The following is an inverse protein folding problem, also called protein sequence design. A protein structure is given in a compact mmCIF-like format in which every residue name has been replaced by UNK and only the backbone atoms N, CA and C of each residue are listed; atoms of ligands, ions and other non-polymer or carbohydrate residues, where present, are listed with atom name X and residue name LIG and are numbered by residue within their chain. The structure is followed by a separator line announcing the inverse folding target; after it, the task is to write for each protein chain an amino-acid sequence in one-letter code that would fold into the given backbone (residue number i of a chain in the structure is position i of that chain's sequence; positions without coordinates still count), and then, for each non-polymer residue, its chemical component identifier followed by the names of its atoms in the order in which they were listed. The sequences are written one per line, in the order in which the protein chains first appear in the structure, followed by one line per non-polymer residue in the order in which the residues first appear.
data_IF_508362859906
#
_entry.id   IF_508362859906
#
_cell.length_a   1.000
_cell.length_b   1.000
_cell.length_c   1.000
_cell.angle_alpha   90.00
_cell.angle_beta   90.00
_cell.angle_gamma   90.00
#
_symmetry.space_group_name_H-M   'P 1'
#
loop_
_entity.id
_entity.type
_entity.pdbx_description
1 polymer ?
#
# COMPACT_ATOMS: atom_id res chain seq x y z
N UNK A 1 -44.53 -52.10 -5.03
CA UNK A 1 -43.00 -52.76 -4.26
C UNK A 1 -42.44 -51.80 -5.34
N UNK A 2 -41.54 -51.04 -4.20
CA UNK A 2 -40.48 -49.83 -4.66
C UNK A 2 -38.97 -50.12 -3.61
N UNK A 3 -37.77 -50.00 -4.45
CA UNK A 3 -36.71 -50.35 -4.32
C UNK A 3 -36.05 -48.93 -3.42
N UNK A 4 -36.12 -48.64 -1.64
CA UNK A 4 -35.22 -47.67 -2.14
C UNK A 4 -33.19 -48.04 -2.47
N UNK A 5 -33.08 -46.64 -3.80
CA UNK A 5 -31.78 -46.60 -3.49
C UNK A 5 -31.22 -45.63 -2.70
N UNK A 6 -30.43 -46.76 -2.05
CA UNK A 6 -29.36 -46.04 -1.18
C UNK A 6 -28.45 -45.41 -1.71
N UNK A 7 -28.55 -43.97 -1.98
CA UNK A 7 -27.00 -43.38 -2.64
C UNK A 7 -25.82 -43.67 -1.10
N UNK A 8 -25.15 -44.03 -1.79
CA UNK A 8 -23.23 -44.36 -1.38
C UNK A 8 -22.90 -43.13 -1.66
N UNK A 9 -22.54 -42.11 -0.75
CA UNK A 9 -21.36 -40.68 -0.53
C UNK A 9 -20.34 -41.40 -0.35
N UNK A 10 -19.81 -41.77 -1.76
CA UNK A 10 -18.45 -42.12 -1.53
C UNK A 10 -16.99 -40.97 -1.18
N UNK A 11 -17.72 -39.63 -1.32
CA UNK A 11 -16.77 -38.64 -0.46
C UNK A 11 -16.38 -38.52 0.62
N UNK A 12 -16.78 -39.43 1.29
CA UNK A 12 -15.80 -39.86 2.58
C UNK A 12 -15.15 -40.81 2.81
N UNK A 13 -15.44 -41.86 1.94
CA UNK A 13 -14.21 -42.91 1.47
C UNK A 13 -13.15 -42.22 0.93
N UNK A 14 -12.46 -41.30 1.73
CA UNK A 14 -10.95 -41.36 1.82
C UNK A 14 -9.93 -42.20 1.51
N UNK A 15 -9.55 -42.38 0.22
CA UNK A 15 -7.85 -43.63 0.30
C UNK A 15 -7.19 -43.34 1.52
N UNK A 16 -7.27 -44.55 2.38
CA UNK A 16 -5.98 -44.88 3.63
C UNK A 16 -4.98 -44.59 2.86
N UNK A 17 -4.12 -43.01 2.56
CA UNK A 17 -2.56 -43.62 2.42
C UNK A 17 -1.42 -44.31 3.40
N UNK A 18 -1.72 -45.46 2.91
CA UNK A 18 -0.96 -46.63 3.64
C UNK A 18 -0.08 -46.35 3.59
N UNK A 19 1.22 -45.97 4.98
CA UNK A 19 2.47 -45.82 4.86
C UNK A 19 3.44 -45.65 3.56
N UNK A 20 3.29 -44.69 2.78
CA UNK A 20 3.97 -44.10 2.28
C UNK A 20 4.72 -43.02 3.10
N UNK A 21 5.79 -42.88 3.28
CA UNK A 21 6.30 -42.22 3.86
C UNK A 21 6.37 -40.86 3.27
N UNK A 22 5.22 -40.24 3.91
CA UNK A 22 4.40 -38.81 3.56
C UNK A 22 4.80 -38.28 5.04
N UNK A 23 5.53 -36.78 4.60
CA UNK A 23 5.82 -35.67 6.26
C UNK A 23 4.59 -35.12 6.73
N UNK A 24 4.85 -35.50 8.08
CA UNK A 24 3.07 -34.84 8.73
C UNK A 24 3.09 -33.89 8.94
N UNK A 25 2.00 -33.21 9.34
CA UNK A 25 1.79 -31.62 9.34
C UNK A 25 2.67 -31.18 10.36
N UNK A 26 2.80 -31.70 11.82
CA UNK A 26 3.48 -31.34 12.13
C UNK A 26 4.77 -31.18 12.03
N UNK A 27 5.01 -32.13 11.67
CA UNK A 27 6.78 -31.78 10.70
C UNK A 27 6.79 -30.37 9.82
N UNK A 28 6.13 -30.86 8.64
CA UNK A 28 5.99 -29.84 7.44
C UNK A 28 5.95 -28.49 8.28
N UNK A 29 5.51 -28.03 9.53
CA UNK A 29 5.04 -26.96 9.84
C UNK A 29 6.07 -26.35 11.18
N UNK A 30 6.65 -27.29 11.61
CA UNK A 30 7.59 -27.31 12.50
C UNK A 30 6.67 -27.00 13.69
N UNK A 31 5.58 -27.96 13.97
CA UNK A 31 5.00 -26.95 15.35
C UNK A 31 5.59 -27.55 16.83
N UNK A 32 6.53 -28.21 16.72
CA UNK A 32 6.99 -28.63 18.33
C UNK A 32 8.21 -27.34 18.26
N UNK A 33 8.40 -26.84 17.36
CA UNK A 33 9.00 -25.11 17.51
C UNK A 33 7.89 -23.78 18.20
N UNK A 34 6.96 -24.12 16.50
CA UNK A 34 5.89 -23.12 16.96
C UNK A 34 5.30 -22.94 18.24
N UNK A 35 4.51 -24.33 19.08
CA UNK A 35 4.36 -24.60 20.17
C UNK A 35 4.81 -24.58 21.61
N UNK A 36 5.95 -24.80 21.11
CA UNK A 36 6.89 -24.57 22.65
C UNK A 36 7.45 -22.89 22.64
N UNK A 37 7.34 -22.49 22.04
CA UNK A 37 7.58 -20.93 21.99
C UNK A 37 6.84 -19.95 22.69
N UNK A 38 6.15 -20.98 23.55
CA UNK A 38 5.40 -20.01 25.06
C UNK A 38 5.59 -19.53 26.28
N UNK A 39 6.56 -18.85 26.26
CA UNK A 39 7.51 -19.21 28.45
C UNK A 39 6.93 -17.53 28.68
N UNK A 40 6.12 -17.80 29.60
CA UNK A 40 5.21 -16.68 30.64
C UNK A 40 6.65 -16.77 32.22
N UNK A 41 6.90 -15.25 31.94
CA UNK A 41 7.85 -14.43 32.88
C UNK A 41 7.02 -14.40 34.15
N UNK A 42 6.02 -14.25 34.01
CA UNK A 42 5.34 -14.17 35.57
C UNK A 42 4.90 -15.65 36.43
N UNK A 43 5.04 -16.73 35.15
CA UNK A 43 4.74 -18.06 36.06
C UNK A 43 6.43 -18.23 36.18
N UNK A 44 7.32 -18.03 35.97
CA UNK A 44 9.09 -17.88 36.45
C UNK A 44 8.87 -17.45 37.80
N UNK A 45 8.24 -16.46 37.81
CA UNK A 45 8.46 -15.38 39.05
C UNK A 45 6.98 -16.32 40.51
N UNK A 46 7.00 -16.91 39.90
CA UNK A 46 5.59 -17.74 41.16
C UNK A 46 4.39 -17.02 41.32
N UNK A 47 3.99 -16.03 40.24
CA UNK A 47 3.10 -15.76 40.58
C UNK A 47 2.32 -15.30 38.95
N UNK A 48 1.73 -16.50 38.35
CA UNK A 48 0.98 -17.07 37.07
C UNK A 48 0.04 -15.79 36.57
N UNK A 49 0.27 -15.19 35.99
CA UNK A 49 -0.48 -14.23 35.24
C UNK A 49 -1.50 -14.83 33.89
N UNK A 50 -2.82 -15.19 34.00
CA UNK A 50 -3.46 -15.98 32.80
C UNK A 50 -3.15 -15.44 31.27
N UNK A 51 -3.44 -13.87 31.52
CA UNK A 51 -3.13 -12.96 30.47
C UNK A 51 -2.13 -12.92 29.29
N UNK A 52 -1.08 -13.33 30.07
CA UNK A 52 0.23 -13.14 29.79
C UNK A 52 0.37 -13.71 28.24
N UNK A 53 -0.27 -15.38 28.73
CA UNK A 53 -0.18 -16.33 27.33
C UNK A 53 -0.91 -15.74 26.21
N UNK A 54 -2.03 -14.85 26.93
CA UNK A 54 -2.60 -14.42 25.14
C UNK A 54 -2.17 -13.24 24.82
N UNK A 55 -1.25 -12.18 25.72
CA UNK A 55 -0.36 -11.65 25.28
C UNK A 55 0.73 -11.69 24.52
N UNK A 56 1.17 -13.15 24.54
CA UNK A 56 2.89 -13.85 24.31
C UNK A 56 2.30 -14.26 22.68
N UNK A 57 0.70 -14.99 22.58
CA UNK A 57 0.60 -15.44 21.73
C UNK A 57 0.10 -14.35 20.73
N UNK A 58 -0.55 -13.03 21.00
CA UNK A 58 -0.59 -12.06 20.32
C UNK A 58 0.31 -12.08 19.03
N UNK A 59 1.79 -11.44 19.90
CA UNK A 59 2.63 -10.73 19.31
C UNK A 59 3.23 -12.17 18.16
N UNK A 60 3.31 -13.10 19.07
CA UNK A 60 3.68 -14.00 17.77
C UNK A 60 3.14 -14.50 16.67
N UNK A 61 2.11 -14.02 16.75
CA UNK A 61 1.09 -13.64 15.64
C UNK A 61 1.14 -12.74 14.81
N UNK A 62 1.56 -11.77 15.14
CA UNK A 62 1.86 -10.76 14.56
C UNK A 62 3.13 -10.53 13.96
N UNK A 63 4.37 -11.13 14.38
CA UNK A 63 5.59 -11.41 14.18
C UNK A 63 5.56 -12.47 13.08
N UNK A 64 4.43 -13.13 12.96
CA UNK A 64 4.33 -14.81 11.74
C UNK A 64 3.62 -13.55 10.43
N UNK A 65 2.92 -12.63 11.15
CA UNK A 65 2.31 -11.82 9.81
C UNK A 65 3.23 -10.90 9.04
N UNK A 66 3.84 -10.66 9.94
CA UNK A 66 5.23 -9.48 9.58
C UNK A 66 6.09 -10.41 8.53
N UNK A 67 6.67 -11.48 8.77
CA UNK A 67 7.58 -12.18 8.28
C UNK A 67 6.51 -12.37 6.74
N UNK A 68 5.40 -12.85 6.94
CA UNK A 68 5.23 -12.98 5.64
C UNK A 68 4.86 -11.72 4.61
N UNK A 69 4.24 -10.72 5.37
CA UNK A 69 4.68 -9.34 4.29
C UNK A 69 6.00 -9.16 4.10
N UNK A 70 6.93 -9.02 4.58
CA UNK A 70 8.21 -8.54 4.46
C UNK A 70 8.99 -10.19 3.24
N UNK A 71 8.23 -11.20 3.40
CA UNK A 71 8.29 -12.11 2.21
C UNK A 71 7.63 -11.76 1.44
N UNK A 72 6.79 -11.08 1.12
CA UNK A 72 6.04 -10.91 -0.72
C UNK A 72 6.28 -9.27 -0.68
N UNK A 73 6.95 -8.75 0.05
CA UNK A 73 7.60 -7.09 0.23
C UNK A 73 8.86 -7.18 -0.88
N UNK A 74 9.95 -8.25 -0.41
CA UNK A 74 10.63 -8.59 -0.99
C UNK A 74 10.96 -8.81 -2.54
N UNK A 75 10.35 -10.07 -2.41
CA UNK A 75 9.63 -10.13 -3.35
C UNK A 75 9.02 -9.65 -5.14
N UNK A 76 8.15 -8.34 -4.56
CA UNK A 76 7.76 -7.33 -5.15
C UNK A 76 9.22 -6.42 -5.58
N UNK A 77 10.08 -5.96 -4.33
CA UNK A 77 11.06 -5.39 -4.93
C UNK A 77 11.65 -6.12 -6.07
N UNK A 78 11.92 -7.11 -5.88
CA UNK A 78 12.84 -7.57 -6.85
C UNK A 78 12.21 -8.10 -8.11
N UNK A 79 11.19 -8.02 -8.24
CA UNK A 79 10.19 -8.15 -9.85
C UNK A 79 10.23 -6.37 -9.61
N UNK A 80 10.38 -5.71 -9.44
CA UNK A 80 10.77 -4.08 -10.09
C UNK A 80 11.94 -3.33 -10.20
N UNK A 81 12.90 -4.35 -9.20
CA UNK A 81 14.53 -4.11 -9.29
C UNK A 81 14.66 -4.40 -11.32
N UNK A 82 14.20 -5.23 -11.45
CA UNK A 82 14.23 -5.51 -13.25
C UNK A 82 13.49 -4.42 -14.33
N UNK A 83 13.89 -4.85 -15.40
CA UNK A 83 12.99 -4.11 -16.40
C UNK A 83 11.41 -5.04 -16.53
N UNK A 84 10.60 -4.29 -15.77
CA UNK A 84 9.13 -4.95 -15.52
C UNK A 84 8.63 -5.26 -17.03
N UNK A 85 8.18 -6.77 -17.21
CA UNK A 85 7.20 -7.19 -18.04
C UNK A 85 6.20 -7.46 -18.04
N UNK A 86 5.25 -6.59 -18.42
CA UNK A 86 3.66 -6.45 -18.31
C UNK A 86 2.90 -7.44 -17.52
N UNK A 87 3.15 -9.07 -18.02
CA UNK A 87 2.66 -10.07 -17.42
C UNK A 87 3.26 -10.36 -15.78
N UNK A 88 4.31 -9.64 -15.40
CA UNK A 88 4.61 -9.78 -13.89
C UNK A 88 3.69 -8.53 -13.49
N UNK A 89 2.81 -7.31 -14.03
CA UNK A 89 2.11 -6.91 -13.15
C UNK A 89 1.50 -7.54 -12.47
N UNK A 90 0.88 -8.38 -13.03
CA UNK A 90 -0.12 -9.26 -12.49
C UNK A 90 0.16 -10.08 -11.07
N UNK A 91 1.02 -10.27 -11.11
CA UNK A 91 1.67 -10.83 -10.15
C UNK A 91 2.25 -10.14 -9.00
N UNK A 92 3.00 -8.98 -8.82
CA UNK A 92 2.51 -7.71 -8.21
C UNK A 92 1.19 -7.31 -7.59
N UNK A 93 0.14 -6.81 -8.58
CA UNK A 93 -0.97 -7.01 -7.68
C UNK A 93 -1.68 -7.95 -7.19
N UNK A 94 -1.16 -9.44 -7.10
CA UNK A 94 -1.75 -10.15 -6.50
C UNK A 94 -0.95 -10.59 -5.21
N UNK A 95 0.11 -10.01 -5.12
CA UNK A 95 0.96 -10.00 -3.42
C UNK A 95 0.46 -8.90 -3.11
N UNK A 96 0.67 -7.03 -3.61
CA UNK A 96 0.25 -6.09 -2.73
C UNK A 96 -1.38 -6.50 -1.94
N UNK A 97 -2.14 -7.17 -3.11
CA UNK A 97 -2.93 -7.68 -2.68
C UNK A 97 -3.49 -8.15 -1.49
N UNK A 98 -2.47 -9.57 -1.81
CA UNK A 98 -2.28 -10.32 -0.24
C UNK A 98 -1.75 -9.36 1.06
N UNK A 99 -0.59 -8.46 1.01
CA UNK A 99 -0.32 -7.59 2.01
C UNK A 99 -1.42 -6.85 2.27
N UNK A 100 -2.49 -6.62 1.56
CA UNK A 100 -3.52 -5.63 1.84
C UNK A 100 -4.34 -6.66 3.22
N UNK A 101 -4.75 -7.80 2.32
CA UNK A 101 -5.52 -8.69 3.06
C UNK A 101 -5.09 -8.94 4.49
N UNK A 102 -3.71 -9.36 4.36
CA UNK A 102 -2.62 -9.14 5.64
C UNK A 102 -2.85 -8.40 7.09
N UNK A 103 -2.73 -6.71 6.27
CA UNK A 103 -2.99 -5.99 7.35
C UNK A 103 -4.17 -5.64 7.84
N UNK A 104 -5.40 -5.93 7.00
CA UNK A 104 -6.80 -6.10 7.38
C UNK A 104 -7.05 -6.81 8.74
N UNK A 105 -6.34 -8.16 8.58
CA UNK A 105 -6.48 -9.32 9.58
C UNK A 105 -5.47 -8.44 10.75
N UNK A 106 -4.54 -7.92 10.74
CA UNK A 106 -3.38 -7.51 11.71
C UNK A 106 -4.80 -6.07 12.02
N UNK A 107 -5.08 -5.52 11.90
CA UNK A 107 -5.96 -3.95 12.35
C UNK A 107 -6.93 -4.51 13.20
N UNK A 108 -7.62 -5.73 12.41
CA UNK A 108 -9.14 -6.67 13.60
C UNK A 108 -8.19 -6.99 14.51
N UNK A 109 -6.94 -7.75 14.67
CA UNK A 109 -6.45 -8.87 15.87
C UNK A 109 -6.09 -8.04 16.82
N UNK A 110 -6.29 -6.49 16.75
CA UNK A 110 -6.14 -5.41 18.21
C UNK A 110 -7.19 -6.23 18.67
N UNK A 111 -8.28 -6.09 18.59
CA UNK A 111 -9.37 -6.52 19.19
C UNK A 111 -9.43 -7.88 20.20
N UNK A 112 -8.03 -8.57 19.78
CA UNK A 112 -8.37 -9.43 20.71
C UNK A 112 -7.58 -9.38 21.90
N UNK A 113 -6.31 -8.32 21.61
CA UNK A 113 -6.03 -8.15 23.08
C UNK A 113 -6.61 -7.49 23.98
N UNK A 114 -7.76 -6.78 23.61
CA UNK A 114 -8.78 -5.20 23.85
C UNK A 114 -9.39 -6.07 24.84
N UNK A 115 -9.64 -7.68 25.03
CA UNK A 115 -10.89 -8.53 25.93
C UNK A 115 -9.51 -8.68 27.34
N UNK A 116 -8.27 -8.28 27.24
CA UNK A 116 -7.48 -8.46 28.56
C UNK A 116 -7.88 -6.86 29.08
N UNK A 117 -7.89 -7.10 30.41
CA UNK A 117 -8.34 -5.79 31.21
C UNK A 117 -6.94 -4.87 31.80
N UNK A 118 -7.13 -3.85 32.12
CA UNK A 118 -5.70 -3.13 32.38
C UNK A 118 -5.27 -3.36 33.43
N UNK A 119 -6.40 -4.10 34.82
CA UNK A 119 -5.67 -4.63 36.04
C UNK A 119 -4.81 -5.88 35.42
N UNK A 120 -5.52 -6.66 35.22
CA UNK A 120 -4.86 -8.10 34.70
C UNK A 120 -3.27 -7.84 33.53
N UNK A 121 -3.55 -7.07 32.80
CA UNK A 121 -2.02 -6.11 31.98
C UNK A 121 -1.27 -5.89 33.30
N UNK A 122 -1.39 -4.78 34.47
CA UNK A 122 -0.75 -4.44 35.10
C UNK A 122 -0.14 -5.40 36.20
N UNK A 123 -0.46 -7.07 36.24
CA UNK A 123 -0.10 -8.12 37.07
C UNK A 123 1.24 -8.33 36.36
N UNK A 124 1.46 -8.41 35.21
CA UNK A 124 2.70 -8.96 34.22
C UNK A 124 3.52 -8.04 34.14
N UNK A 125 2.87 -6.95 33.76
CA UNK A 125 3.87 -5.42 33.23
C UNK A 125 5.15 -5.38 33.97
N UNK A 126 5.58 -5.94 34.55
CA UNK A 126 6.54 -5.40 35.39
C UNK A 126 8.16 -6.06 34.96
N UNK A 127 7.68 -7.60 34.79
CA UNK A 127 8.40 -8.41 34.01
C UNK A 127 8.90 -7.96 32.45
N UNK A 128 7.94 -7.23 31.65
CA UNK A 128 8.03 -6.96 30.60
C UNK A 128 9.51 -6.04 30.11
N UNK A 129 9.51 -5.37 31.40
CA UNK A 129 10.45 -4.06 31.42
C UNK A 129 12.26 -5.00 31.01
N UNK A 130 12.81 -4.58 30.39
CA UNK A 130 13.07 -3.27 29.38
C UNK A 130 12.29 -3.42 27.76
N UNK A 131 11.61 -4.65 27.67
CA UNK A 131 11.74 -5.05 26.50
C UNK A 131 10.49 -4.12 25.90
N UNK A 132 10.24 -3.51 24.79
CA UNK A 132 8.72 -2.89 23.84
C UNK A 132 8.98 -3.68 22.92
N UNK A 133 7.59 -2.97 21.99
CA UNK A 133 7.46 -2.94 20.77
C UNK A 133 8.52 -2.21 19.74
N UNK A 134 9.17 -1.43 20.50
CA UNK A 134 9.89 -0.59 19.94
C UNK A 134 11.41 -2.03 18.92
N UNK A 135 11.66 -2.60 20.07
CA UNK A 135 12.58 -3.48 19.54
C UNK A 135 11.91 -4.83 18.57
N UNK A 136 10.75 -4.95 18.02
CA UNK A 136 10.45 -5.96 16.92
C UNK A 136 11.22 -5.17 15.44
N UNK A 137 12.06 -6.35 15.41
CA UNK A 137 13.12 -6.06 14.44
C UNK A 137 12.21 -5.71 13.15
N UNK A 138 11.49 -6.63 12.78
CA UNK A 138 10.29 -6.94 11.77
C UNK A 138 9.88 -6.04 11.18
N UNK A 139 8.83 -5.19 12.38
CA UNK A 139 8.34 -3.96 12.41
C UNK A 139 9.20 -2.75 11.65
N UNK A 140 10.44 -2.83 11.65
CA UNK A 140 11.50 -2.06 11.25
C UNK A 140 12.22 -2.34 10.23
N UNK A 141 12.08 -3.52 9.98
CA UNK A 141 12.34 -3.76 8.14
C UNK A 141 11.29 -3.38 7.49
N UNK A 142 9.72 -3.65 7.53
CA UNK A 142 8.58 -3.33 6.84
C UNK A 142 8.56 -2.11 6.76
N UNK A 143 8.75 -1.32 7.46
CA UNK A 143 9.10 0.12 7.43
C UNK A 143 10.27 0.76 6.62
N UNK A 144 11.38 0.48 6.85
CA UNK A 144 12.39 0.98 5.89
C UNK A 144 11.94 0.25 3.97
N UNK A 145 12.08 -0.97 3.87
CA UNK A 145 11.67 -1.44 2.81
C UNK A 145 10.59 -1.20 1.70
N UNK A 146 9.25 -0.47 2.85
CA UNK A 146 8.59 0.32 2.22
C UNK A 146 8.89 1.28 1.72
N UNK A 147 9.52 2.13 2.44
CA UNK A 147 10.52 3.25 2.15
C UNK A 147 10.33 4.55 3.07
N UNK A 148 9.31 4.67 4.34
CA UNK A 148 10.02 5.81 5.69
C UNK A 148 11.19 5.70 6.24
N UNK A 149 11.17 7.33 5.15
CA UNK A 149 12.60 7.80 5.43
C UNK A 149 13.24 7.70 6.93
N UNK A 150 14.62 7.67 7.45
CA UNK A 150 15.18 7.93 8.95
C UNK A 150 14.42 9.43 9.22
N UNK A 151 14.59 10.31 8.45
CA UNK A 151 14.34 12.25 8.25
C UNK A 151 12.61 12.10 8.78
N UNK A 152 12.11 11.66 8.74
CA UNK A 152 10.44 11.81 8.82
C UNK A 152 10.17 11.26 10.20
N UNK A 153 11.41 10.67 10.65
CA UNK A 153 10.32 9.79 12.12
C UNK A 153 10.77 10.77 13.05
N UNK A 154 10.08 10.71 13.98
CA UNK A 154 9.89 11.49 15.38
C UNK A 154 11.14 11.45 15.90
N UNK A 155 11.45 12.15 16.88
CA UNK A 155 13.14 12.64 17.32
C UNK A 155 13.23 11.21 18.46
N UNK A 156 12.12 10.65 18.84
CA UNK A 156 12.69 9.66 19.81
C UNK A 156 12.71 8.72 19.26
N UNK A 157 12.38 8.45 18.20
CA UNK A 157 12.32 7.29 16.79
C UNK A 157 13.52 7.13 15.77
N UNK A 158 14.28 8.39 15.96
CA UNK A 158 15.34 8.98 14.79
C UNK A 158 16.65 7.68 14.79
N UNK A 159 16.84 7.38 15.94
CA UNK A 159 17.76 6.66 16.22
C UNK A 159 17.14 5.34 16.94
N UNK A 160 16.26 4.87 16.35
CA UNK A 160 15.67 3.27 16.31
C UNK A 160 16.82 2.40 16.58
N UNK A 161 17.98 2.26 16.44
CA UNK A 161 19.09 0.96 15.99
C UNK A 161 19.33 0.91 17.72
N UNK A 162 19.33 1.92 18.07
CA UNK A 162 19.98 1.76 19.92
C UNK A 162 19.42 0.68 20.68
N UNK A 163 18.28 0.47 20.15
CA UNK A 163 17.14 -0.05 21.30
C UNK A 163 17.70 -1.77 20.21
N UNK A 164 18.20 -2.01 19.60
CA UNK A 164 18.93 -3.26 19.07
C UNK A 164 20.25 -3.84 20.07
N UNK A 165 20.43 -2.47 20.42
CA UNK A 165 21.73 -2.60 21.54
C UNK A 165 23.25 -3.48 20.69
N UNK A 166 23.66 -4.54 21.27
CA UNK A 166 25.02 -5.04 20.83
C UNK A 166 24.34 -6.39 19.80
N UNK A 167 23.18 -6.74 19.16
CA UNK A 167 22.48 -7.63 18.19
C UNK A 167 22.89 -7.46 17.06
N UNK A 168 24.61 -7.79 16.55
CA UNK A 168 25.34 -7.69 14.83
C UNK A 168 24.18 -8.27 14.01
N UNK A 169 23.67 -9.31 14.43
CA UNK A 169 22.79 -9.40 12.98
C UNK A 169 21.44 -8.80 12.98
N UNK A 170 20.56 -8.25 13.49
CA UNK A 170 19.87 -7.65 13.60
C UNK A 170 19.94 -5.72 13.17
N UNK A 171 21.60 -5.28 13.60
CA UNK A 171 21.99 -3.96 12.75
C UNK A 171 22.35 -4.31 11.83
N UNK A 172 22.71 -5.61 10.90
CA UNK A 172 23.36 -5.87 9.87
C UNK A 172 22.00 -5.81 9.09
N UNK A 173 20.73 -6.49 9.11
CA UNK A 173 19.26 -6.25 8.56
C UNK A 173 19.23 -5.24 8.32
N UNK A 174 18.84 -4.48 9.49
CA UNK A 174 18.52 -2.82 9.40
C UNK A 174 18.99 -1.81 8.57
N UNK A 175 20.57 -2.22 8.34
CA UNK A 175 21.33 -1.65 7.82
C UNK A 175 21.47 -1.84 6.47
N UNK A 176 21.07 -3.38 5.99
CA UNK A 176 21.26 -3.74 4.87
C UNK A 176 19.57 -3.29 3.94
N UNK A 177 18.62 -2.94 5.38
CA UNK A 177 17.22 -2.25 4.75
C UNK A 177 17.20 -1.02 3.96
N UNK A 178 18.08 -0.46 5.24
CA UNK A 178 18.26 0.90 4.82
C UNK A 178 18.80 1.51 3.16
N UNK A 179 20.16 0.74 3.04
CA UNK A 179 20.78 0.82 2.13
C UNK A 179 19.92 0.17 0.45
N UNK A 180 19.33 -0.62 0.77
CA UNK A 180 18.80 -1.07 -0.11
C UNK A 180 17.61 -0.57 -1.22
N UNK A 181 17.33 -0.70 -2.14
CA UNK A 181 16.28 0.38 -2.86
C UNK A 181 15.08 -0.26 -2.20
N UNK A 182 14.09 0.81 -1.64
CA UNK A 182 12.82 0.56 -0.44
C UNK A 182 11.81 0.41 -2.25
N UNK A 183 10.76 -0.11 -1.33
CA UNK A 183 9.55 -0.33 -2.61
C UNK A 183 9.08 1.27 -3.01
N UNK A 184 9.49 2.29 -2.41
CA UNK A 184 8.94 3.57 -3.09
C UNK A 184 9.83 3.87 -4.11
N UNK A 185 11.41 3.73 -3.77
CA UNK A 185 12.05 3.96 -4.78
C UNK A 185 12.22 3.54 -5.81
N UNK A 186 11.96 2.07 -5.82
CA UNK A 186 11.63 1.17 -7.69
C UNK A 186 10.25 1.69 -7.87
N UNK A 187 9.01 1.83 -7.12
CA UNK A 187 8.02 2.60 -8.13
C UNK A 187 8.04 4.03 -8.25
N UNK A 188 9.00 4.95 -8.04
CA UNK A 188 9.26 5.93 -8.57
C UNK A 188 9.73 5.87 -9.62
N UNK A 189 10.88 4.86 -10.11
CA UNK A 189 11.47 4.43 -10.97
C UNK A 189 10.67 4.26 -12.42
N UNK A 190 9.88 3.13 -12.25
CA UNK A 190 8.57 2.68 -12.52
C UNK A 190 8.39 4.03 -13.35
N UNK A 191 7.63 4.91 -12.42
CA UNK A 191 6.42 5.58 -12.65
C UNK A 191 6.98 6.31 -13.55
N UNK A 192 8.15 6.86 -13.77
CA UNK A 192 9.46 7.81 -14.20
C UNK A 192 9.38 7.55 -15.89
N UNK A 193 8.87 5.88 -15.81
CA UNK A 193 9.45 5.43 -17.96
C UNK A 193 7.56 4.84 -17.78
N UNK A 194 6.70 5.84 -17.48
CA UNK A 194 5.40 5.63 -18.01
C UNK A 194 5.26 6.11 -19.22
N UNK A 195 4.75 5.56 -19.93
CA UNK A 195 4.63 5.79 -21.51
C UNK A 195 3.88 6.82 -21.77
N UNK A 196 4.10 8.10 -22.87
CA UNK A 196 3.20 9.19 -22.39
C UNK A 196 3.87 10.41 -21.91
N UNK A 197 5.24 10.40 -21.27
CA UNK A 197 5.46 11.41 -20.25
C UNK A 197 6.39 12.31 -21.40
N UNK A 198 6.88 11.53 -22.56
CA UNK A 198 7.77 11.77 -23.81
C UNK A 198 7.43 13.11 -24.53
N UNK A 199 8.08 14.31 -24.12
CA UNK A 199 8.12 15.31 -25.08
C UNK A 199 8.07 15.27 -26.30
N UNK A 200 9.12 14.67 -26.81
CA UNK A 200 8.54 14.28 -28.61
C UNK A 200 7.44 13.32 -29.05
N UNK A 201 7.26 12.71 -27.82
CA UNK A 201 5.99 11.49 -28.02
C UNK A 201 4.22 11.97 -27.79
N UNK A 202 3.78 11.83 -26.67
CA UNK A 202 1.88 11.95 -26.41
C UNK A 202 2.51 13.71 -25.97
N UNK A 203 3.68 13.89 -25.25
CA UNK A 203 3.67 15.16 -24.24
C UNK A 203 2.80 15.40 -23.58
N UNK A 204 1.94 14.45 -22.96
CA UNK A 204 1.37 14.88 -21.53
C UNK A 204 0.84 15.70 -20.90
N UNK A 205 2.53 16.24 -20.37
CA UNK A 205 2.50 16.92 -19.41
C UNK A 205 2.08 18.28 -19.76
N UNK A 206 2.71 18.70 -21.09
CA UNK A 206 2.47 20.48 -21.85
C UNK A 206 0.80 20.00 -22.40
N UNK A 207 0.14 18.85 -22.91
CA UNK A 207 -1.23 19.42 -22.96
C UNK A 207 -1.88 19.29 -21.69
N UNK A 208 -1.54 18.66 -20.37
CA UNK A 208 -2.29 19.07 -19.76
C UNK A 208 -2.22 20.02 -18.84
N UNK A 209 -0.78 20.70 -19.01
CA UNK A 209 -0.86 22.06 -18.63
C UNK A 209 -1.30 22.96 -19.65
N UNK A 210 -1.71 22.98 -20.36
CA UNK A 210 -2.76 23.82 -21.56
C UNK A 210 -4.39 23.83 -21.03
N UNK A 211 -4.58 22.35 -20.70
CA UNK A 211 -5.87 21.83 -20.43
C UNK A 211 -6.19 22.65 -18.70
N UNK A 212 -5.26 22.56 -17.93
CA UNK A 212 -5.13 23.39 -16.84
C UNK A 212 -5.61 24.89 -17.51
N UNK A 213 -4.95 25.43 -17.84
CA UNK A 213 -5.15 27.00 -18.31
C UNK A 213 -6.52 26.91 -19.04
N UNK A 214 -6.76 26.34 -20.04
CA UNK A 214 -8.23 27.08 -20.58
C UNK A 214 -8.94 26.52 -19.64
N UNK A 215 -9.24 25.47 -18.53
CA UNK A 215 -9.97 25.41 -17.28
C UNK A 215 -10.33 26.67 -16.60
N UNK A 216 -8.73 27.09 -16.20
CA UNK A 216 -8.65 28.16 -15.14
C UNK A 216 -9.13 28.98 -15.65
N UNK A 217 -8.97 29.71 -17.02
CA UNK A 217 -9.72 30.91 -17.76
C UNK A 217 -11.09 30.97 -18.00
N UNK A 218 -11.66 29.73 -18.14
CA UNK A 218 -13.42 29.36 -18.36
C UNK A 218 -13.74 30.32 -17.33
N UNK A 219 -12.95 29.42 -15.62
CA UNK A 219 -14.13 29.53 -14.47
C UNK A 219 -13.77 31.13 -14.32
N UNK A 220 -12.40 31.68 -14.88
CA UNK A 220 -12.45 33.36 -14.33
C UNK A 220 -13.73 33.89 -15.27
N UNK A 221 -13.69 33.75 -16.50
CA UNK A 221 -14.85 34.34 -17.09
C UNK A 221 -16.12 34.30 -16.62
N UNK A 222 -16.16 32.81 -15.89
CA UNK A 222 -17.62 32.49 -15.52
C UNK A 222 -17.69 33.57 -14.16
N UNK A 223 -17.03 33.86 -13.54
CA UNK A 223 -16.44 34.38 -11.93
C UNK A 223 -16.93 35.52 -12.26
N UNK A 224 -15.98 36.61 -13.39
CA UNK A 224 -16.64 37.78 -13.96
C UNK A 224 -18.26 38.22 -14.25
N UNK A 225 -18.56 37.15 -14.88
CA UNK A 225 -20.17 37.03 -15.49
C UNK A 225 -21.47 36.63 -13.86
N UNK A 226 -20.64 36.33 -13.22
CA UNK A 226 -21.39 36.43 -11.80
C UNK A 226 -21.50 37.98 -11.33
N UNK A 227 -23.36 38.01 -10.91
CA UNK A 227 -24.28 39.22 -10.62
C UNK A 227 -23.99 39.57 -9.44
N UNK A 228 -23.96 38.42 -8.39
CA UNK A 228 -23.48 38.78 -7.16
C UNK A 228 -21.85 39.14 -6.51
N UNK A 229 -21.38 40.34 -6.29
CA UNK A 229 -20.70 40.68 -5.94
C UNK A 229 -19.66 39.96 -4.97
N UNK A 230 -20.28 39.97 -4.00
CA UNK A 230 -19.62 38.77 -2.71
C UNK A 230 -19.05 37.49 -3.43
N UNK A 231 -19.79 37.22 -4.50
CA UNK A 231 -19.73 35.47 -5.06
C UNK A 231 -19.11 35.39 -5.73
N UNK A 232 -18.74 36.76 -6.78
CA UNK A 232 -17.51 36.93 -7.50
C UNK A 232 -16.20 37.25 -6.63
N UNK A 233 -16.26 37.65 -5.62
CA UNK A 233 -14.69 38.04 -4.70
C UNK A 233 -14.50 36.39 -4.74
N UNK A 234 -15.63 36.12 -3.58
CA UNK A 234 -15.33 34.18 -3.48
C UNK A 234 -14.80 33.39 -4.57
N UNK A 235 -15.13 33.68 -5.47
CA UNK A 235 -14.86 32.61 -6.83
C UNK A 235 -13.74 32.74 -7.28
N UNK A 236 -13.44 34.23 -7.95
CA UNK A 236 -12.13 34.93 -7.74
C UNK A 236 -11.04 34.28 -6.92
N UNK A 237 -11.17 34.59 -5.48
CA UNK A 237 -9.93 34.17 -4.53
C UNK A 237 -10.36 32.78 -4.75
N UNK A 238 -11.40 32.20 -5.08
CA UNK A 238 -10.77 30.47 -5.02
C UNK A 238 -10.22 30.10 -6.03
N UNK A 239 -9.97 30.97 -7.19
CA UNK A 239 -9.57 30.51 -8.56
C UNK A 239 -7.78 30.75 -8.33
N UNK A 240 -7.34 31.80 -7.76
CA UNK A 240 -5.86 32.35 -7.48
C UNK A 240 -5.28 31.42 -6.50
N UNK A 241 -5.96 30.58 -5.36
CA UNK A 241 -5.63 29.38 -4.40
C UNK A 241 -5.60 28.57 -5.60
N UNK A 242 -6.06 28.26 -6.29
CA UNK A 242 -6.65 26.94 -7.48
C UNK A 242 -5.10 26.60 -8.39
N UNK A 243 -5.35 28.41 -8.50
CA UNK A 243 -3.73 28.93 -9.90
C UNK A 243 -2.66 28.14 -9.22
N UNK A 244 -2.33 28.81 -7.84
CA UNK A 244 -0.86 28.58 -6.59
C UNK A 244 -1.07 26.84 -6.53
N UNK A 245 -2.38 26.25 -6.42
CA UNK A 245 -1.92 24.64 -6.41
C UNK A 245 -1.60 24.00 -7.65
N UNK A 246 -1.92 24.58 -8.92
CA UNK A 246 -1.49 23.96 -9.91
C UNK A 246 0.10 24.43 -10.36
N UNK A 247 0.33 25.92 -10.24
CA UNK A 247 1.48 26.09 -10.55
C UNK A 247 3.47 25.16 -9.53
N UNK A 248 2.36 24.86 -8.18
CA UNK A 248 3.29 23.83 -7.40
C UNK A 248 3.68 22.14 -8.30
N UNK A 249 3.00 22.05 -9.62
CA UNK A 249 2.91 20.80 -9.91
C UNK A 249 4.00 21.24 -11.10
N UNK A 250 3.38 22.40 -11.50
CA UNK A 250 4.11 22.86 -13.20
C UNK A 250 5.29 23.00 -13.30
N UNK A 251 5.52 24.30 -12.03
CA UNK A 251 6.97 24.79 -11.77
C UNK A 251 7.90 23.26 -11.16
N UNK A 252 9.43 23.18 -11.51
CA UNK A 252 9.93 21.71 -11.47
C UNK A 252 10.45 22.52 -9.72
N UNK A 253 10.55 23.80 -9.76
CA UNK A 253 11.55 24.56 -8.64
C UNK A 253 10.74 24.37 -7.26
N UNK A 254 9.30 24.73 -7.62
CA UNK A 254 8.26 24.82 -6.35
C UNK A 254 8.57 23.30 -6.07
N UNK A 255 7.67 22.32 -7.44
CA UNK A 255 8.15 20.39 -6.46
C UNK A 255 9.33 20.12 -6.14
N UNK A 256 10.80 20.59 -6.54
CA UNK A 256 11.75 20.45 -5.64
C UNK A 256 11.84 21.33 -4.34
N UNK A 257 11.29 21.99 -3.82
CA UNK A 257 11.39 22.57 -3.04
C UNK A 257 10.41 21.90 -1.84
N UNK A 258 9.03 21.29 -2.40
CA UNK A 258 8.64 21.01 -1.59
C UNK A 258 9.01 19.48 -1.13
N UNK A 259 9.55 18.95 -2.36
CA UNK A 259 10.45 17.65 -1.70
C UNK A 259 11.39 17.48 -0.53
N UNK A 260 11.91 18.64 -0.48
CA UNK A 260 12.94 18.73 -0.03
C UNK A 260 13.06 19.59 1.31
N UNK A 261 11.58 19.61 1.84
CA UNK A 261 10.78 20.06 2.86
C UNK A 261 10.13 18.30 4.07
N UNK A 262 9.97 17.57 2.50
CA UNK A 262 9.17 16.27 3.21
C UNK A 262 7.45 16.46 2.99
N UNK A 263 6.97 17.56 2.28
CA UNK A 263 5.95 17.60 2.01
C UNK A 263 5.33 16.92 0.85
N UNK A 264 6.56 16.25 -0.22
CA UNK A 264 6.49 15.37 -1.41
C UNK A 264 7.11 14.80 -1.65
N UNK A 265 7.57 13.31 -1.94
CA UNK A 265 8.18 12.08 -1.85
C UNK A 265 8.31 11.45 -3.04
N UNK A 266 8.21 11.56 -4.18
CA UNK A 266 7.98 11.23 -5.35
C UNK A 266 9.01 12.24 -6.50
N UNK A 267 10.23 11.99 -7.19
CA UNK A 267 10.46 12.72 -8.23
C UNK A 267 9.23 13.55 -8.85
N UNK A 268 9.31 15.08 -9.68
CA UNK A 268 8.38 15.29 -10.94
C UNK A 268 7.92 14.96 -11.30
N UNK A 269 9.06 13.55 -12.66
CA UNK A 269 8.70 12.74 -13.31
C UNK A 269 7.66 11.82 -12.49
N UNK A 270 8.15 11.44 -12.04
CA UNK A 270 6.90 10.20 -11.15
C UNK A 270 5.94 10.51 -11.20
N UNK A 271 5.72 11.83 -10.01
CA UNK A 271 4.71 12.41 -10.11
C UNK A 271 4.01 12.75 -11.62
N UNK A 272 4.39 12.90 -12.22
CA UNK A 272 3.43 13.01 -13.77
C UNK A 272 3.22 11.83 -14.40
N UNK A 273 4.08 10.96 -14.23
CA UNK A 273 3.09 9.70 -13.92
C UNK A 273 2.43 9.31 -14.05
N UNK A 274 2.12 8.99 -12.05
CA UNK A 274 1.53 8.80 -11.43
C UNK A 274 -0.35 9.60 -11.81
N UNK A 275 0.03 11.02 -11.88
CA UNK A 275 -1.47 11.74 -12.88
C UNK A 275 -1.60 11.00 -13.99
N UNK A 276 -0.51 10.62 -15.12
CA UNK A 276 -1.16 10.27 -16.32
C UNK A 276 -1.62 8.65 -15.76
N UNK A 277 -1.18 7.70 -15.37
CA UNK A 277 -1.99 6.50 -15.24
C UNK A 277 -3.61 7.09 -14.04
N UNK A 278 -3.44 7.61 -13.55
CA UNK A 278 -4.85 8.40 -13.04
C UNK A 278 -5.60 9.06 -13.99
N UNK A 279 -5.28 9.74 -14.32
CA UNK A 279 -6.54 9.96 -16.02
C UNK A 279 -6.93 8.64 -16.83
N UNK A 280 -5.57 8.03 -17.47
CA UNK A 280 -5.96 7.14 -18.22
C UNK A 280 -6.42 5.84 -18.02
N UNK A 281 -6.38 5.55 -16.45
CA UNK A 281 -7.04 4.30 -15.76
C UNK A 281 -7.69 3.20 -16.74
N UNK A 282 -8.67 3.64 -17.44
CA UNK A 282 -9.82 3.06 -18.16
C UNK A 282 -8.85 2.60 -19.59
N UNK A 283 -7.93 2.82 -20.03
CA UNK A 283 -7.26 2.08 -20.80
C UNK A 283 -6.46 0.93 -20.78
N UNK A 284 -6.43 -0.20 -21.17
CA UNK A 284 -5.70 -1.52 -21.10
C UNK A 284 -4.67 -1.70 -20.61
N UNK A 285 -3.72 -0.66 -20.55
CA UNK A 285 -2.34 -1.37 -20.23
C UNK A 285 -2.14 0.09 -19.20
N UNK A 286 -3.18 0.63 -18.70
CA UNK A 286 -3.01 1.35 -17.81
C UNK A 286 -4.14 0.62 -16.81
N UNK A 287 -4.54 0.34 -16.77
CA UNK A 287 -5.54 -0.29 -15.89
C UNK A 287 -5.17 -1.39 -14.37
N UNK A 288 -4.17 -1.66 -15.00
CA UNK A 288 -3.35 -2.79 -14.17
C UNK A 288 -2.44 -1.93 -13.19
N UNK A 289 -1.44 -0.42 -13.46
CA UNK A 289 -0.96 0.02 -13.34
C UNK A 289 -1.76 1.01 -12.14
N UNK A 290 -2.70 1.19 -12.73
CA UNK A 290 -3.64 2.37 -11.94
C UNK A 290 -4.33 1.40 -10.38
N UNK A 291 -4.36 -0.09 -10.45
CA UNK A 291 -4.57 -1.04 -9.42
C UNK A 291 -3.34 -1.14 -8.36
N UNK A 292 -2.12 -1.21 -9.24
CA UNK A 292 -1.51 -0.91 -8.23
C UNK A 292 -0.83 -0.16 -7.18
N UNK A 293 -1.09 0.98 -7.77
CA UNK A 293 -1.18 3.08 -6.71
C UNK A 293 -2.13 2.80 -6.19
N UNK A 294 -3.49 2.25 -6.26
CA UNK A 294 -4.53 1.75 -5.32
C UNK A 294 -4.01 0.72 -4.27
N UNK A 295 -3.21 0.07 -4.48
CA UNK A 295 -3.12 -1.05 -3.32
C UNK A 295 -2.09 -0.10 -1.97
N UNK A 296 -1.44 0.48 -3.01
CA UNK A 296 0.06 1.19 -2.28
C UNK A 296 -0.64 2.07 -1.19
N UNK A 297 -1.52 3.06 -2.11
CA UNK A 297 -2.32 3.72 -0.51
C UNK A 297 -3.35 2.41 0.50
N UNK A 298 -3.93 1.81 -0.28
CA UNK A 298 -4.30 0.69 0.85
C UNK A 298 -3.27 0.36 2.10
N UNK A 299 -2.31 0.10 1.65
CA UNK A 299 -1.12 -0.62 2.63
C UNK A 299 -0.72 0.63 3.40
N UNK A 300 -1.03 1.78 3.00
CA UNK A 300 -0.94 3.08 3.51
C UNK A 300 -1.31 3.16 4.44
N UNK A 301 -2.70 3.30 4.47
CA UNK A 301 -4.38 3.50 5.30
C UNK A 301 -3.98 2.10 6.30
N UNK A 302 -3.47 1.02 5.51
CA UNK A 302 -3.72 0.27 6.66
C UNK A 302 -3.18 -0.05 7.94
N UNK A 303 -1.44 0.27 7.56
CA UNK A 303 -0.76 1.08 8.55
C UNK A 303 -1.19 1.86 9.33
N UNK A 304 -1.48 2.66 9.07
CA UNK A 304 -2.09 4.38 9.72
C UNK A 304 -2.78 3.98 10.50
N UNK A 305 -3.89 2.68 9.65
CA UNK A 305 -5.24 2.00 10.93
C UNK A 305 -4.45 1.19 12.07
N UNK A 306 -3.72 0.18 11.93
CA UNK A 306 -3.22 -0.36 12.57
C UNK A 306 -2.31 0.56 13.64
N UNK A 307 -1.68 0.70 13.71
CA UNK A 307 -1.02 2.39 14.28
C UNK A 307 -2.16 2.93 15.37
N UNK A 308 -3.22 3.82 14.58
CA UNK A 308 -4.41 4.00 15.43
C UNK A 308 -4.99 3.10 16.58
N UNK A 309 -5.27 2.07 15.89
CA UNK A 309 -6.15 1.30 16.90
C UNK A 309 -4.74 0.74 17.84
N UNK A 310 -3.51 0.49 17.99
CA UNK A 310 -2.60 0.43 18.65
C UNK A 310 -2.58 1.68 19.61
N UNK A 311 -2.70 2.59 19.00
CA UNK A 311 -2.99 3.77 20.22
C UNK A 311 -3.48 3.45 21.01
N UNK A 312 -4.87 3.44 20.64
CA UNK A 312 -6.44 3.36 21.51
C UNK A 312 -6.37 2.13 22.55
N UNK A 313 -6.04 1.37 22.03
CA UNK A 313 -5.80 -0.08 23.47
C UNK A 313 -4.46 0.34 24.07
N UNK A 314 -3.59 0.98 23.39
CA UNK A 314 -2.24 1.44 24.55
C UNK A 314 -3.01 2.27 25.86
N UNK A 315 -3.62 3.28 25.13
CA UNK A 315 -4.41 4.58 26.00
C UNK A 315 -5.49 3.67 26.71
N UNK A 316 -6.17 2.53 26.17
CA UNK A 316 -7.12 1.72 27.78
C UNK A 316 -6.09 1.14 28.48
N UNK A 317 -4.68 0.77 28.31
CA UNK A 317 -3.99 -0.47 28.99
C UNK A 317 -3.28 0.42 29.93
N UNK A 318 -2.39 1.82 29.58
CA UNK A 318 -1.75 2.48 30.72
C UNK A 318 -2.04 3.69 30.55
N UNK A 319 -3.36 4.44 30.34
CA UNK A 319 -3.35 6.15 30.00
C UNK A 319 -2.42 6.46 28.97
N UNK A 320 -2.83 7.76 29.49
CA UNK A 320 -1.99 9.10 28.40
C UNK A 320 -0.70 9.45 29.31
N UNK A 321 -0.38 9.38 30.79
CA UNK A 321 0.81 10.06 31.37
C UNK A 321 1.31 8.72 31.91
N UNK A 322 1.64 7.39 31.41
CA UNK A 322 2.23 6.68 32.76
C UNK A 322 3.34 6.08 31.09
N UNK A 323 4.60 5.99 31.33
CA UNK A 323 5.96 6.04 29.96
C UNK A 323 5.76 4.24 29.66
N UNK A 324 6.12 4.14 28.57
CA UNK A 324 6.23 2.87 28.29
C UNK A 324 7.43 2.27 28.76
N UNK A 325 7.53 0.81 28.61
CA UNK A 325 8.72 0.24 29.81
C UNK A 325 9.70 -0.28 28.20
N UNK A 326 9.79 0.57 27.33
CA UNK A 326 10.86 0.99 26.69
C UNK A 326 11.35 2.54 26.19
N UNK A 327 11.03 3.66 27.78
CA UNK A 327 11.55 4.46 27.88
C UNK A 327 10.89 5.57 26.98
N UNK A 328 9.80 5.31 26.12
CA UNK A 328 9.17 6.69 25.64
C UNK A 328 8.17 7.02 26.55
N UNK A 329 7.52 8.18 26.24
CA UNK A 329 5.94 8.57 26.57
C UNK A 329 5.10 7.96 26.67
N UNK A 330 5.12 6.77 25.55
CA UNK A 330 4.20 5.97 25.44
C UNK A 330 3.14 6.69 24.63
N UNK A 331 1.92 6.81 25.45
CA UNK A 331 0.77 7.28 24.74
C UNK A 331 1.17 9.00 23.32
N UNK A 332 1.83 9.68 23.77
CA UNK A 332 2.27 11.03 23.23
C UNK A 332 2.93 10.61 21.89
N UNK A 333 4.01 9.60 22.35
CA UNK A 333 4.77 9.11 21.36
C UNK A 333 4.00 8.11 20.47
N UNK A 334 3.53 7.13 20.30
CA UNK A 334 2.80 6.14 19.73
C UNK A 334 1.67 7.37 18.76
N UNK A 335 0.47 8.11 19.58
CA UNK A 335 0.26 9.19 18.81
C UNK A 335 0.60 10.18 17.80
N UNK A 336 2.17 10.38 18.08
CA UNK A 336 2.96 11.64 17.03
C UNK A 336 3.43 10.39 15.83
N UNK A 337 2.96 8.84 15.64
CA UNK A 337 2.87 8.28 14.43
C UNK A 337 2.61 8.32 13.56
N UNK A 338 0.73 8.81 14.17
CA UNK A 338 -0.41 9.03 13.35
C UNK A 338 -0.04 9.77 12.49
N UNK A 339 1.03 10.31 11.86
CA UNK A 339 1.14 11.65 11.14
C UNK A 339 1.86 11.27 9.65
N UNK A 340 1.08 11.53 8.72
CA UNK A 340 1.79 11.75 7.28
C UNK A 340 3.11 11.60 6.83
N UNK A 341 3.61 12.07 8.19
CA UNK A 341 5.43 11.56 8.02
C UNK A 341 5.70 10.25 7.50
N UNK A 342 4.67 9.31 8.20
CA UNK A 342 5.08 7.52 7.93
C UNK A 342 4.30 7.65 7.16
N UNK A 343 3.48 8.39 6.38
CA UNK A 343 2.83 7.65 4.75
C UNK A 343 3.71 8.00 3.94
N UNK A 344 4.07 6.95 3.39
CA UNK A 344 5.10 6.52 2.33
C UNK A 344 4.76 7.25 0.96
N UNK A 345 3.45 7.06 0.69
CA UNK A 345 3.07 7.23 -0.80
C UNK A 345 1.83 8.25 -0.61
N UNK A 346 2.44 9.20 0.10
CA UNK A 346 1.75 10.44 0.46
C UNK A 346 0.83 11.06 -0.87
N UNK A 347 2.03 11.27 -1.66
CA UNK A 347 1.49 12.27 -2.82
C UNK A 347 0.62 11.38 -3.60
N UNK A 348 0.26 10.09 -3.74
CA UNK A 348 -0.91 9.53 -4.41
C UNK A 348 -2.28 9.68 -3.64
N UNK A 349 -1.87 10.01 -2.17
CA UNK A 349 -3.53 10.41 -1.94
C UNK A 349 -3.42 11.84 -2.80
N UNK A 350 -2.82 12.64 -2.24
CA UNK A 350 -2.33 14.16 -2.91
C UNK A 350 -2.81 14.53 -4.40
N UNK A 351 -3.10 13.28 -5.11
CA UNK A 351 -3.52 13.54 -6.87
C UNK A 351 -4.35 13.87 -7.12
N UNK A 352 -5.59 13.54 -5.91
CA UNK A 352 -6.97 14.09 -6.46
C UNK A 352 -6.88 15.19 -6.14
N UNK A 353 -6.09 16.20 -5.56
CA UNK A 353 -6.40 17.67 -5.54
C UNK A 353 -5.82 18.68 -7.19
N UNK A 354 -5.08 17.88 -8.26
CA UNK A 354 -4.63 17.88 -9.04
C UNK A 354 -5.98 16.96 -10.01
N UNK A 355 -7.03 16.40 -10.12
CA UNK A 355 -7.88 15.95 -10.76
C UNK A 355 -8.74 17.40 -12.10
N UNK A 356 -9.02 17.27 -13.21
CA UNK A 356 -9.84 18.30 -13.70
C UNK A 356 -11.12 17.42 -13.98
N UNK A 357 -12.07 18.09 -14.93
CA UNK A 357 -13.23 17.18 -15.70
C UNK A 357 -12.56 16.62 -16.54
N UNK A 358 -13.48 15.84 -16.74
CA UNK A 358 -13.43 14.23 -17.62
C UNK A 358 -13.14 15.38 -19.52
N UNK A 359 -13.71 16.64 -19.63
CA UNK A 359 -14.22 16.84 -20.97
C UNK A 359 -12.44 17.37 -21.17
N UNK A 360 -11.72 18.59 -19.85
CA UNK A 360 -10.24 18.39 -20.15
C UNK A 360 -9.41 17.82 -20.02
N UNK A 361 -9.26 16.68 -20.52
CA UNK A 361 -8.46 15.58 -19.91
C UNK A 361 -7.79 15.49 -21.54
N UNK A 362 -7.08 15.79 -21.62
CA UNK A 362 -6.13 15.47 -23.44
C UNK A 362 -6.12 14.25 -24.01
N UNK A 363 -6.86 14.33 -25.17
CA UNK A 363 -7.13 12.86 -25.99
C UNK A 363 -6.21 12.54 -26.12
N UNK A 364 -5.89 11.44 -26.06
CA UNK A 364 -5.37 10.19 -26.92
C UNK A 364 -5.18 10.80 -28.20
N UNK A 365 -4.06 10.24 -28.95
CA UNK A 365 -3.75 10.79 -30.01
C UNK A 365 -3.77 8.94 -30.75
N UNK A 366 -3.84 8.67 -31.84
CA UNK A 366 -4.12 7.59 -32.29
C UNK A 366 -2.95 6.95 -32.01
N UNK A 367 -1.80 7.24 -32.75
CA UNK A 367 -0.71 6.05 -32.15
C UNK A 367 -0.65 5.93 -30.29
N UNK A 368 -0.85 7.09 -29.70
CA UNK A 368 -0.67 6.50 -27.99
C UNK A 368 -1.75 6.01 -27.52
N UNK A 369 -3.24 5.76 -28.25
CA UNK A 369 -4.63 4.66 -27.88
C UNK A 369 -3.57 3.21 -28.90
N UNK A 370 -3.26 3.32 -29.93
CA UNK A 370 -2.63 1.66 -30.32
C UNK A 370 -1.61 1.33 -29.20
N UNK A 371 -0.94 2.51 -29.02
CA UNK A 371 0.64 1.55 -27.76
C UNK A 371 -0.58 1.18 -26.51
N UNK A 372 -1.50 2.43 -26.25
CA UNK A 372 -1.99 2.15 -25.27
C UNK A 372 -2.50 0.33 -25.28
N UNK A 373 -3.32 0.10 -26.32
CA UNK A 373 -3.87 -0.86 -26.70
C UNK A 373 -2.88 -2.24 -26.62
N UNK A 374 -3.61 -3.74 -26.00
CA UNK A 374 -2.88 -4.92 -25.77
C UNK A 374 -2.65 -5.15 -26.87
N UNK A 375 -3.68 -5.37 -27.94
CA UNK A 375 -3.47 -5.67 -29.51
C UNK A 375 -2.86 -5.97 -31.46
N UNK A 376 -1.81 -4.48 -30.23
CA UNK A 376 -1.01 -3.46 -31.60
C UNK A 376 0.02 -4.90 -32.16
N UNK A 377 0.40 -6.27 -31.54
CA UNK A 377 0.94 -6.90 -31.68
C UNK A 377 0.87 -7.82 -33.34
N UNK A 378 -0.59 -7.61 -33.66
CA UNK A 378 -0.61 -8.62 -35.01
C UNK A 378 -0.55 -7.86 -36.31
N UNK A 379 1.03 -8.32 -36.89
CA UNK A 379 0.92 -8.12 -37.82
C UNK A 379 0.32 -8.89 -39.03
N UNK A 380 -0.50 -8.01 -39.72
CA UNK A 380 -1.67 -8.84 -40.48
C UNK A 380 -1.20 -9.09 -41.94
N UNK A 381 -0.71 -10.04 -42.81
CA UNK A 381 -0.28 -10.52 -43.62
C UNK A 381 -0.35 -9.75 -44.99
N UNK A 382 -1.16 -8.10 -44.86
CA UNK A 382 -1.60 -7.69 -45.53
C UNK A 382 -1.43 -6.80 -45.48
N UNK A 383 -0.37 -6.14 -45.51
CA UNK A 383 -0.14 -4.05 -45.71
C UNK A 383 -1.15 -2.99 -45.46
N UNK A 384 -2.20 -3.53 -44.74
CA UNK A 384 -3.21 -2.32 -44.97
C UNK A 384 -3.17 -2.16 -43.92
N UNK A 385 -3.09 -0.26 -43.56
CA UNK A 385 -3.08 -0.14 -41.89
C UNK A 385 -4.59 0.09 -41.66
N UNK A 386 -5.01 -0.84 -41.14
CA UNK A 386 -6.23 -1.58 -40.06
C UNK A 386 -6.29 -0.43 -39.24
N UNK A 387 -7.65 0.94 -39.05
CA UNK A 387 -7.47 1.25 -37.89
C UNK A 387 -8.44 0.32 -36.89
N UNK A 388 -7.19 -0.08 -36.27
CA UNK A 388 -7.43 -0.88 -35.31
C UNK A 388 -8.39 -0.21 -34.31
N UNK A 389 -9.57 -0.25 -34.30
CA UNK A 389 -10.85 -0.12 -33.42
C UNK A 389 -10.05 -1.36 -31.58
N UNK A 390 -9.57 -0.62 -30.49
CA UNK A 390 -9.86 -1.12 -29.31
C UNK A 390 -10.77 -1.91 -29.04
N UNK A 391 -11.18 -2.79 -29.21
CA UNK A 391 -12.54 -3.79 -28.70
C UNK A 391 -13.08 -4.64 -29.86
N UNK A 392 -13.22 -6.12 -28.93
CA UNK A 392 -13.83 -7.20 -29.66
C UNK A 392 -14.85 -6.77 -30.82
N UNK A 393 -14.62 -7.01 -32.04
CA UNK A 393 -15.91 -7.09 -32.64
C UNK A 393 -16.63 -8.04 -32.64
N UNK A 394 -17.97 -8.18 -31.82
CA UNK A 394 -18.64 -9.08 -31.96
C UNK A 394 -18.98 -9.37 -32.82
N UNK A 395 -18.04 -10.41 -33.89
CA UNK A 395 -19.53 -10.11 -34.88
C UNK A 395 -20.99 -10.91 -34.43
N UNK A 396 -22.09 -9.91 -34.41
CA UNK A 396 -23.63 -11.04 -34.16
C UNK A 396 -23.43 -11.78 -35.46
N UNK A 397 -23.04 -13.00 -35.45
CA UNK A 397 -23.75 -13.93 -35.98
C UNK A 397 -24.85 -14.30 -36.10
N UNK A 398 -25.98 -13.60 -36.49
CA UNK A 398 -27.72 -13.93 -36.03
C UNK A 398 -27.94 -15.18 -36.13
N UNK A 399 -28.42 -15.57 -35.14
CA UNK A 399 -29.15 -16.76 -34.24
C UNK A 399 -30.61 -15.95 -35.46
N UNK A 400 -30.50 -16.82 -36.68
CA UNK A 400 -31.69 -17.12 -37.47
C UNK A 400 -32.66 -17.75 -36.32
N UNK A 401 -33.77 -16.84 -36.75
CA UNK A 401 -35.39 -17.63 -35.66
C UNK A 401 -35.43 -18.64 -36.78
N UNK A 402 -35.03 -20.07 -35.96
CA UNK A 402 -35.84 -21.18 -36.47
C UNK A 402 -36.37 -22.16 -35.59
N UNK A 403 -37.39 -21.95 -34.83
CA UNK A 403 -37.95 -22.95 -33.97
C UNK A 403 -39.54 -22.78 -34.23
N UNK A 404 -39.91 -23.50 -35.30
CA UNK A 404 -41.42 -23.65 -36.13
C UNK A 404 -41.53 -24.63 -34.53
#
# INVERSE_FOLDING_TARGET
MACPVKHYDAAQDGEQLDDEAGMLYGEYLMLDKILQAQRLLSEESNKAVHDEHLFIITHQAYELWFKQIIFELDSIRDIFGVVLEEIQTLEILKRLNRIVLILKVLVDQVMILETMTPLDFMEFRNYLRPASGFQSLQFRLLENKLGVKADNRVKYNKNYTKVFGNDEEALNKIEESENQPSLAILVERWLERTPGLEVEGFNFWGKYENAVNLLLEEQKQNALNEPIESLKQYRLNDLEKRREVYESIFSSEIHQALLNRGERRFSHKAFQGAILITFYRDEPRFNQPFQILNLLMDIDSLITKWRYNHVLMVQRMIGSSQLGTGGSSGYQYLRSTLSDRYKVFVDLFNLSTFLIPRSYIPRLSPDMRSKLCMWSNGVEPNGVTGNGKCGLEIEDNGFEEDIV
#
